data_IF_695252924152
#
_entry.id   IF_695252924152
#
_cell.length_a   1.000
_cell.length_b   1.000
_cell.length_c   1.000
_cell.angle_alpha   90.00
_cell.angle_beta   90.00
_cell.angle_gamma   90.00
#
_symmetry.space_group_name_H-M   'P 1'
#
loop_
_entity.id
_entity.type
_entity.pdbx_description
1 polymer ?
#
# COMPACT_ATOMS: atom_id res chain seq x y z
N UNK A 1 10.48 2.99 18.52
CA UNK A 1 9.70 1.42 18.97
C UNK A 1 8.64 0.72 17.61
N UNK A 2 9.13 -0.38 17.82
CA UNK A 2 7.85 -1.07 17.20
C UNK A 2 6.35 -0.83 17.59
N UNK A 3 5.69 -0.71 17.50
CA UNK A 3 4.27 -0.59 17.73
C UNK A 3 3.38 -1.77 17.05
N UNK A 4 3.79 -2.35 16.11
CA UNK A 4 2.97 -3.41 15.87
C UNK A 4 4.10 -3.99 15.11
N UNK A 5 4.29 -5.30 14.90
CA UNK A 5 4.91 -6.36 14.54
C UNK A 5 3.83 -7.61 13.31
N UNK A 6 4.38 -7.29 12.38
CA UNK A 6 3.88 -8.91 11.85
C UNK A 6 5.14 -9.81 11.46
N UNK A 7 4.90 -10.74 11.37
CA UNK A 7 6.38 -11.45 11.44
C UNK A 7 5.70 -12.97 10.65
N UNK A 8 6.00 -13.06 9.57
CA UNK A 8 6.57 -14.56 9.22
C UNK A 8 4.76 -14.89 8.52
N UNK A 9 3.85 -13.65 8.16
CA UNK A 9 2.39 -13.96 7.63
C UNK A 9 2.52 -14.84 6.42
N UNK A 10 1.78 -15.69 5.97
CA UNK A 10 1.05 -16.21 4.86
C UNK A 10 -0.14 -16.32 4.99
N UNK A 11 -1.19 -15.66 3.96
CA UNK A 11 -2.65 -16.00 3.56
C UNK A 11 -2.43 -16.40 2.29
N UNK A 12 -3.75 -17.41 2.22
CA UNK A 12 -4.39 -17.86 0.76
C UNK A 12 -5.69 -16.97 0.71
N UNK A 13 -5.92 -16.70 -0.08
CA UNK A 13 -7.23 -16.42 -0.97
C UNK A 13 -8.13 -17.61 -2.03
N UNK A 14 -8.55 -18.94 -1.79
CA UNK A 14 -8.80 -19.65 -2.60
C UNK A 14 -7.44 -20.46 -3.10
N UNK A 15 -7.00 -20.62 -4.38
CA UNK A 15 -5.83 -21.11 -4.72
C UNK A 15 -4.45 -19.61 -4.84
N UNK A 16 -5.25 -18.86 -4.64
CA UNK A 16 -3.71 -17.34 -4.76
C UNK A 16 -3.18 -16.74 -3.37
N UNK A 17 -2.11 -17.31 -3.85
CA UNK A 17 -1.12 -16.74 -2.33
C UNK A 17 -1.12 -15.29 -2.51
N UNK A 18 -1.71 -14.65 -1.20
CA UNK A 18 -1.66 -13.32 -1.45
C UNK A 18 -0.25 -12.82 -0.30
N UNK A 19 0.14 -13.07 0.72
CA UNK A 19 1.35 -12.86 1.06
C UNK A 19 1.96 -14.64 1.34
N UNK A 20 3.38 -14.27 1.14
CA UNK A 20 4.46 -16.00 1.32
C UNK A 20 5.29 -15.45 2.31
N UNK A 21 5.38 -15.58 4.00
CA UNK A 21 6.36 -15.42 4.75
C UNK A 21 6.48 -14.23 4.68
N UNK A 22 5.68 -13.13 5.03
CA UNK A 22 5.89 -11.69 4.85
C UNK A 22 6.22 -11.22 5.93
N UNK A 23 7.18 -10.36 6.38
CA UNK A 23 7.51 -9.58 7.99
C UNK A 23 7.27 -8.29 7.61
N UNK A 24 6.92 -7.52 8.57
CA UNK A 24 7.21 -5.67 8.91
C UNK A 24 6.97 -4.94 10.02
N UNK A 25 7.36 -3.96 10.44
CA UNK A 25 7.63 -3.96 11.84
C UNK A 25 7.29 -2.37 11.40
N UNK A 26 6.19 -1.71 12.35
CA UNK A 26 5.43 -0.32 11.72
C UNK A 26 6.16 0.03 13.18
N UNK A 27 6.21 1.36 13.52
CA UNK A 27 7.14 2.25 14.46
C UNK A 27 6.29 3.27 14.75
N UNK A 28 6.16 3.90 15.58
CA UNK A 28 5.65 5.37 16.27
C UNK A 28 6.05 6.17 15.63
N UNK A 29 5.18 6.74 15.40
CA UNK A 29 4.91 8.31 14.29
C UNK A 29 5.60 7.51 13.02
N UNK A 30 5.40 6.76 12.32
CA UNK A 30 5.72 6.02 10.79
C UNK A 30 4.19 6.93 10.43
N UNK A 31 4.38 6.59 9.08
CA UNK A 31 3.16 7.44 8.04
C UNK A 31 3.51 6.82 7.01
N UNK A 32 3.07 5.30 7.07
CA UNK A 32 3.38 4.33 6.03
C UNK A 32 2.51 4.79 4.68
N UNK A 33 2.62 4.90 3.37
CA UNK A 33 1.99 4.26 2.10
C UNK A 33 1.92 3.02 2.01
N UNK A 34 0.75 1.80 1.81
CA UNK A 34 0.88 0.64 1.24
C UNK A 34 0.42 0.46 0.25
N UNK A 35 1.30 0.21 -1.22
CA UNK A 35 1.52 0.44 -2.49
C UNK A 35 1.55 -1.24 -3.38
N UNK A 36 1.10 -1.45 -4.38
CA UNK A 36 1.47 -2.44 -5.24
C UNK A 36 -0.47 -2.74 -6.08
N UNK A 37 0.27 -3.78 -7.19
CA UNK A 37 -0.93 -4.17 -7.91
C UNK A 37 -2.44 -4.50 -7.11
N UNK A 38 -3.14 -3.85 -8.09
CA UNK A 38 -4.72 -4.48 -7.39
C UNK A 38 -4.82 -5.94 -7.11
N UNK A 39 -5.29 -6.30 -6.35
CA UNK A 39 -5.59 -7.74 -5.84
C UNK A 39 -4.12 -8.16 -4.90
N UNK A 40 -3.28 -7.77 -4.40
CA UNK A 40 -2.33 -8.29 -3.52
C UNK A 40 -2.04 -8.17 -2.24
N UNK A 41 -3.31 -7.97 -2.03
CA UNK A 41 -3.80 -8.03 -0.51
C UNK A 41 -3.67 -6.72 0.42
N UNK A 42 -3.81 -5.10 -0.37
CA UNK A 42 -3.57 -4.43 0.33
C UNK A 42 -4.61 -4.12 1.54
N UNK A 43 -5.58 -4.15 0.94
CA UNK A 43 -6.91 -4.10 1.73
C UNK A 43 -7.17 -5.32 3.44
N UNK A 44 -6.69 -6.18 2.88
CA UNK A 44 -6.53 -7.58 3.84
C UNK A 44 -5.14 -7.41 4.84
N UNK A 45 -4.49 -6.87 4.36
CA UNK A 45 -3.25 -6.58 5.02
C UNK A 45 -3.46 -5.35 6.31
N UNK A 46 -4.49 -4.21 5.93
CA UNK A 46 -5.13 -3.43 6.76
C UNK A 46 -5.85 -4.13 7.58
N UNK A 47 -7.10 -5.13 7.28
CA UNK A 47 -7.77 -5.93 7.53
C UNK A 47 -6.99 -6.94 9.09
N UNK A 48 -6.39 -6.93 8.55
CA UNK A 48 -5.54 -8.39 9.76
C UNK A 48 -4.80 -6.96 10.18
N UNK A 49 -3.96 -5.65 10.11
CA UNK A 49 -3.58 -5.05 11.30
C UNK A 49 -4.54 -4.90 12.08
N UNK A 50 -5.85 -4.54 11.33
CA UNK A 50 -6.88 -3.85 12.17
C UNK A 50 -7.01 -4.81 13.17
N UNK A 51 -7.20 -6.08 13.31
CA UNK A 51 -7.44 -6.98 13.64
C UNK A 51 -9.35 -7.92 13.43
N UNK A 52 -9.33 -7.00 12.39
CA UNK A 52 -10.75 -8.02 11.75
C UNK A 52 -10.49 -9.16 10.85
N UNK A 53 -9.11 -9.45 10.21
CA UNK A 53 -8.97 -10.92 10.16
C UNK A 53 -8.00 -11.09 10.48
N UNK A 54 -7.13 -12.56 10.13
CA UNK A 54 -6.50 -13.63 10.94
C UNK A 54 -5.32 -13.80 9.73
N UNK A 55 -4.40 -14.02 9.62
CA UNK A 55 -3.04 -14.84 8.88
C UNK A 55 -3.47 -16.24 8.96
N UNK A 56 -3.44 -16.90 8.16
CA UNK A 56 -3.14 -18.53 7.96
C UNK A 56 -1.76 -19.01 8.86
N UNK A 57 -0.89 -18.21 8.63
CA UNK A 57 0.52 -18.69 9.44
C UNK A 57 0.97 -17.11 9.92
N UNK A 58 1.88 -17.15 10.67
CA UNK A 58 2.81 -16.34 11.22
C UNK A 58 1.64 -15.37 12.50
N UNK A 59 2.11 -14.60 13.16
CA UNK A 59 1.55 -13.53 13.96
C UNK A 59 1.86 -12.28 13.96
N UNK A 60 0.67 -11.51 14.12
CA UNK A 60 0.54 -9.88 14.30
C UNK A 60 0.58 -9.22 15.83
N UNK A 61 1.73 -9.16 16.17
CA UNK A 61 2.01 -8.72 17.72
C UNK A 61 1.68 -7.46 17.63
N UNK A 62 0.49 -6.74 18.41
CA UNK A 62 0.34 -5.29 18.93
C UNK A 62 0.84 -5.10 20.24
N UNK A 63 1.29 -3.39 20.47
CA UNK A 63 1.34 -3.37 21.64
C UNK A 63 0.16 -3.53 22.38
N UNK A 64 0.47 -3.70 23.84
CA UNK A 64 -0.34 -3.22 24.77
C UNK A 64 -1.35 -2.34 24.62
N UNK A 65 -2.88 -2.38 24.97
CA UNK A 65 -3.65 -0.74 24.93
C UNK A 65 -3.27 0.02 23.76
N UNK A 66 -2.90 -0.32 22.53
CA UNK A 66 -2.91 0.29 21.47
C UNK A 66 -4.15 0.84 20.93
N UNK A 67 -4.35 2.08 20.77
CA UNK A 67 -6.17 2.28 20.20
C UNK A 67 -5.86 2.36 19.13
N UNK A 68 -6.41 1.84 17.96
CA UNK A 68 -6.55 1.82 16.61
C UNK A 68 -7.78 2.34 15.59
N UNK A 69 -7.66 3.20 15.26
CA UNK A 69 -8.92 3.86 14.23
C UNK A 69 -9.14 3.26 12.92
N UNK A 70 -9.73 2.87 12.53
CA UNK A 70 -10.04 1.74 10.91
C UNK A 70 -11.03 2.88 10.10
N UNK A 71 -10.68 2.99 9.33
CA UNK A 71 -11.84 3.28 8.19
C UNK A 71 -11.63 2.15 7.01
N UNK A 72 -12.66 1.43 6.61
CA UNK A 72 -12.43 0.49 5.56
C UNK A 72 -12.87 1.04 4.30
N UNK A 73 -12.56 -0.10 3.23
CA UNK A 73 -12.84 0.60 1.98
C UNK A 73 -14.39 1.05 1.96
N UNK A 74 -15.58 0.12 2.33
CA UNK A 74 -16.74 0.14 2.83
C UNK A 74 -17.44 -0.36 3.65
N UNK A 75 -17.17 1.23 4.49
CA UNK A 75 -17.52 1.17 5.87
C UNK A 75 -18.77 0.48 5.76
N UNK A 76 -19.63 -0.10 6.98
CA UNK A 76 -21.05 -0.92 7.17
C UNK A 76 -21.93 0.51 8.20
N UNK A 77 -23.36 0.93 7.58
CA UNK A 77 -23.94 2.13 8.36
C UNK A 77 -25.42 1.43 8.77
N UNK A 78 -25.31 1.49 10.67
CA UNK A 78 -27.01 0.92 11.19
C UNK A 78 -28.13 1.26 9.96
N UNK A 79 -28.95 0.61 10.21
CA UNK A 79 -30.19 1.29 9.49
C UNK A 79 -30.89 2.31 10.36
N UNK A 80 -31.27 2.97 9.72
CA UNK A 80 -32.33 4.52 9.96
C UNK A 80 -30.92 5.28 11.18
N UNK A 81 -29.89 4.91 10.91
CA UNK A 81 -28.79 6.42 11.76
C UNK A 81 -29.01 7.55 10.84
N UNK A 82 -28.56 8.85 11.75
CA UNK A 82 -28.29 9.71 11.03
C UNK A 82 -26.86 10.04 11.19
N UNK A 83 -26.73 11.10 10.34
CA UNK A 83 -25.27 11.77 10.37
C UNK A 83 -24.41 11.69 11.54
N UNK A 84 -25.57 12.00 13.05
CA UNK A 84 -24.20 12.87 13.74
C UNK A 84 -24.40 11.73 14.77
N UNK A 85 -25.59 10.57 14.91
CA UNK A 85 -25.96 9.73 15.58
C UNK A 85 -25.11 8.44 15.27
N UNK A 86 -24.51 7.81 14.45
CA UNK A 86 -23.29 7.02 13.49
C UNK A 86 -22.03 8.25 13.68
N UNK A 87 -21.73 9.07 13.73
CA UNK A 87 -20.94 9.50 14.01
C UNK A 87 -19.93 9.98 15.50
N UNK A 88 -21.47 10.19 16.37
CA UNK A 88 -21.03 10.04 18.17
C UNK A 88 -21.30 8.31 18.58
N UNK A 89 -21.07 7.36 17.48
CA UNK A 89 -21.53 6.18 18.10
C UNK A 89 -20.72 5.76 19.03
N UNK A 90 -19.33 6.47 19.43
CA UNK A 90 -18.30 5.74 20.57
C UNK A 90 -17.81 7.14 21.37
N UNK A 91 -16.46 7.15 21.95
CA UNK A 91 -15.76 7.82 22.37
C UNK A 91 -15.63 9.51 22.01
N UNK A 92 -16.01 9.37 20.54
CA UNK A 92 -15.68 10.69 19.91
C UNK A 92 -16.28 11.95 20.76
N UNK A 93 -15.63 13.03 20.35
CA UNK A 93 -16.03 14.48 21.33
C UNK A 93 -17.29 14.89 19.82
N UNK A 94 -18.28 15.46 20.50
CA UNK A 94 -19.03 16.09 19.64
C UNK A 94 -18.65 17.29 18.64
N UNK A 95 -17.49 18.03 19.25
CA UNK A 95 -17.09 19.63 18.57
C UNK A 95 -15.86 19.02 17.47
N UNK A 96 -15.38 17.91 17.75
CA UNK A 96 -14.54 17.55 16.38
C UNK A 96 -15.48 16.85 15.69
N UNK A 97 -16.20 16.19 15.55
CA UNK A 97 -16.94 15.64 14.80
C UNK A 97 -17.65 16.40 13.25
N UNK A 98 -18.00 17.42 14.73
CA UNK A 98 -18.98 18.60 13.76
C UNK A 98 -18.00 19.26 12.95
N UNK A 99 -16.67 19.45 13.48
CA UNK A 99 -15.92 20.27 12.62
C UNK A 99 -15.57 19.39 11.57
N UNK A 100 -15.16 17.89 11.81
CA UNK A 100 -14.72 17.40 10.44
C UNK A 100 -15.72 17.01 9.60
N UNK A 101 -16.97 17.13 9.77
CA UNK A 101 -18.17 17.03 8.98
C UNK A 101 -18.07 18.57 8.62
N UNK A 102 -18.12 19.78 8.79
CA UNK A 102 -17.81 20.33 8.30
C UNK A 102 -16.86 20.49 7.03
N UNK A 103 -15.93 20.22 7.48
CA UNK A 103 -14.27 19.97 6.61
C UNK A 103 -14.98 19.51 5.15
N UNK A 104 -15.41 18.20 5.58
CA UNK A 104 -15.71 17.10 4.34
C UNK A 104 -17.31 17.47 3.64
N UNK A 105 -17.79 19.11 3.72
CA UNK A 105 -18.82 19.06 3.32
C UNK A 105 -20.13 18.38 3.67
N UNK A 106 -20.46 18.35 4.94
CA UNK A 106 -21.55 17.26 5.67
C UNK A 106 -21.87 18.31 6.52
N UNK A 107 -23.10 19.22 6.54
CA UNK A 107 -23.75 20.24 7.09
C UNK A 107 -25.21 19.67 7.50
N UNK A 108 -25.77 18.59 7.12
CA UNK A 108 -27.29 18.02 7.57
C UNK A 108 -26.66 16.58 8.60
N UNK A 109 -26.66 17.36 9.98
CA UNK A 109 -26.24 16.20 10.86
C UNK A 109 -27.68 15.44 11.08
N UNK A 110 -29.27 15.96 11.15
CA UNK A 110 -29.83 15.10 11.49
C UNK A 110 -30.34 14.07 10.16
N UNK A 111 -29.99 14.19 9.02
CA UNK A 111 -29.99 13.71 7.71
C UNK A 111 -29.77 12.00 7.76
N UNK A 112 -30.75 11.39 7.57
CA UNK A 112 -30.54 10.02 7.81
C UNK A 112 -29.45 9.56 6.25
N UNK A 113 -28.42 7.92 7.19
CA UNK A 113 -27.21 8.23 6.14
C UNK A 113 -27.93 7.19 5.04
N UNK A 114 -28.98 6.63 5.08
CA UNK A 114 -29.85 5.50 3.85
C UNK A 114 -30.23 6.86 2.80
N UNK A 115 -30.44 8.30 2.97
CA UNK A 115 -30.47 9.14 2.05
C UNK A 115 -29.18 9.55 1.33
N UNK A 116 -28.01 9.28 2.17
CA UNK A 116 -26.84 9.99 1.52
C UNK A 116 -26.26 8.85 0.46
N UNK A 117 -25.60 9.78 -0.79
CA UNK A 117 -25.12 8.94 -1.63
C UNK A 117 -23.98 8.24 -0.92
N UNK A 118 -23.06 7.25 -1.29
CA UNK A 118 -21.98 6.22 -0.99
C UNK A 118 -21.11 7.67 -0.98
N UNK A 119 -20.60 8.19 -1.46
CA UNK A 119 -19.49 9.35 -1.35
C UNK A 119 -19.99 10.22 0.01
N UNK A 120 -20.59 10.57 0.20
CA UNK A 120 -21.20 11.72 1.29
C UNK A 120 -21.43 10.56 2.57
N UNK A 121 -21.42 9.22 2.69
CA UNK A 121 -21.53 8.11 3.95
C UNK A 121 -20.16 8.00 4.20
N UNK A 122 -19.15 7.40 3.28
CA UNK A 122 -17.95 7.83 3.06
C UNK A 122 -16.69 8.88 4.09
N UNK A 123 -17.77 9.86 4.24
CA UNK A 123 -17.07 11.52 4.35
C UNK A 123 -17.72 11.26 5.82
N UNK A 124 -18.41 11.05 6.05
CA UNK A 124 -18.88 10.63 7.52
C UNK A 124 -18.44 9.64 7.90
N UNK A 125 -18.39 8.55 7.52
CA UNK A 125 -17.07 7.44 8.34
C UNK A 125 -15.89 8.21 8.39
N UNK A 126 -15.67 8.96 7.45
CA UNK A 126 -13.95 9.70 8.22
C UNK A 126 -13.64 10.43 8.78
N UNK A 127 -14.93 11.34 9.09
CA UNK A 127 -15.21 12.14 10.35
C UNK A 127 -15.01 11.75 11.29
N UNK A 128 -15.81 10.86 11.65
CA UNK A 128 -15.92 9.93 12.86
C UNK A 128 -14.62 9.13 13.30
N UNK A 129 -13.91 8.63 12.10
CA UNK A 129 -12.43 8.00 12.46
C UNK A 129 -11.70 9.30 12.82
N UNK A 130 -11.49 10.17 12.38
CA UNK A 130 -10.82 11.12 12.74
C UNK A 130 -11.33 12.29 13.73
N UNK A 131 -11.69 11.57 14.56
CA UNK A 131 -12.40 12.15 15.57
C UNK A 131 -12.41 11.19 17.05
N UNK A 132 -12.06 9.92 16.62
CA UNK A 132 -11.98 9.07 17.67
C UNK A 132 -10.47 9.19 18.07
N UNK A 133 -9.99 9.24 19.60
CA UNK A 133 -9.18 9.00 19.90
C UNK A 133 -7.93 7.65 19.92
N UNK A 134 -7.17 7.76 19.24
CA UNK A 134 -6.35 6.65 18.78
C UNK A 134 -4.94 6.90 18.50
N UNK A 135 -3.62 6.17 18.55
CA UNK A 135 -2.83 5.54 18.43
C UNK A 135 -1.88 5.70 16.85
N UNK A 136 -2.44 4.82 16.35
CA UNK A 136 -2.77 4.22 15.00
C UNK A 136 -4.08 4.27 14.43
N UNK A 137 -4.13 4.96 12.88
CA UNK A 137 -4.87 5.10 12.13
C UNK A 137 -4.44 4.66 11.06
N UNK A 138 -5.85 3.41 11.03
CA UNK A 138 -5.74 3.02 9.43
C UNK A 138 -6.69 2.92 8.65
N UNK A 139 -6.12 3.66 7.17
CA UNK A 139 -7.61 4.18 6.45
C UNK A 139 -7.28 2.99 4.78
N UNK A 140 -8.15 2.38 4.62
CA UNK A 140 -8.54 2.20 3.34
C UNK A 140 -8.81 3.27 2.06
N UNK A 141 -8.32 3.53 1.16
CA UNK A 141 -8.63 4.35 0.21
C UNK A 141 -9.20 6.14 0.74
N UNK A 142 -8.89 6.65 1.73
CA UNK A 142 -9.59 7.86 2.64
C UNK A 142 -9.56 8.97 1.33
N UNK A 143 -8.93 8.90 0.36
CA UNK A 143 -9.10 10.18 -1.00
C UNK A 143 -10.22 10.10 -1.63
N UNK A 144 -10.45 8.77 -1.70
CA UNK A 144 -11.72 8.54 -2.63
C UNK A 144 -12.95 9.59 -2.25
N UNK A 145 -13.60 10.29 -3.51
CA UNK A 145 -15.06 10.92 -3.26
C UNK A 145 -14.90 12.22 -2.67
N UNK A 146 -13.10 12.65 -2.16
CA UNK A 146 -12.72 14.15 -1.46
C UNK A 146 -12.34 14.92 -3.00
N UNK A 147 -12.98 16.25 -2.89
CA UNK A 147 -12.76 17.07 -3.74
C UNK A 147 -11.10 18.08 -2.86
N UNK A 148 -10.63 18.66 -4.47
CA UNK A 148 -9.08 19.22 -3.88
C UNK A 148 -9.22 20.23 -2.53
N UNK A 149 -10.33 21.18 -1.94
CA UNK A 149 -10.22 21.77 -0.82
C UNK A 149 -10.08 20.31 0.51
N UNK A 150 -11.16 19.69 0.03
CA UNK A 150 -11.24 18.75 1.15
C UNK A 150 -9.89 17.74 1.37
N UNK A 151 -8.95 17.31 0.39
CA UNK A 151 -7.71 16.70 0.06
C UNK A 151 -6.87 17.74 0.98
N UNK A 152 -6.86 18.95 0.29
CA UNK A 152 -5.66 19.74 1.12
C UNK A 152 -5.73 19.88 2.82
N UNK A 153 -7.19 20.08 3.03
CA UNK A 153 -7.45 19.77 4.48
C UNK A 153 -6.53 18.38 4.97
N UNK A 154 -6.97 17.03 4.66
CA UNK A 154 -7.28 15.83 4.97
C UNK A 154 -5.17 15.80 4.88
N UNK A 155 -4.51 16.36 3.66
CA UNK A 155 -3.50 16.51 4.19
C UNK A 155 -2.62 17.08 4.93
N UNK A 156 -3.31 18.54 5.55
CA UNK A 156 -2.51 19.30 6.53
C UNK A 156 -3.04 18.36 7.58
N UNK A 157 -4.23 17.85 8.04
CA UNK A 157 -4.56 17.07 9.15
C UNK A 157 -3.32 15.98 9.36
N UNK A 158 -3.36 15.19 8.16
CA UNK A 158 -1.97 13.79 8.79
C UNK A 158 -0.68 14.50 8.57
N UNK A 159 -0.18 15.28 8.06
CA UNK A 159 0.77 16.07 8.59
C UNK A 159 0.90 16.72 9.85
N UNK A 160 0.31 17.35 10.52
CA UNK A 160 0.07 17.97 11.88
C UNK A 160 -0.38 16.36 12.80
N UNK A 161 -0.75 15.46 12.69
CA UNK A 161 -0.72 14.46 13.40
C UNK A 161 0.61 13.70 13.78
N UNK A 162 1.03 13.28 14.93
CA UNK A 162 2.12 12.99 15.47
C UNK A 162 2.23 11.29 15.66
N UNK A 163 0.62 10.95 15.78
CA UNK A 163 0.52 9.45 15.84
C UNK A 163 1.06 8.68 14.62
N UNK A 164 0.93 7.46 14.70
CA UNK A 164 1.21 6.31 13.34
C UNK A 164 0.04 6.19 12.70
N UNK A 165 0.12 6.22 11.23
CA UNK A 165 -0.73 6.22 10.02
C UNK A 165 -0.24 5.20 8.78
N UNK A 166 -1.34 4.18 9.00
CA UNK A 166 -0.90 3.02 7.66
C UNK A 166 -2.15 3.12 6.63
N UNK A 167 -2.06 2.95 5.66
CA UNK A 167 -2.97 3.75 4.30
C UNK A 167 -2.57 3.04 2.98
N UNK A 168 -3.89 2.60 2.68
CA UNK A 168 -3.86 2.47 1.01
C UNK A 168 -4.32 3.86 0.56
N UNK A 169 -3.64 4.21 -0.59
CA UNK A 169 -4.93 4.92 -1.74
C UNK A 169 -3.71 5.04 -2.75
N UNK A 170 -4.41 5.64 -4.01
CA UNK A 170 -4.18 5.26 -5.22
C UNK A 170 -3.63 6.56 -5.50
N UNK A 171 -3.77 7.84 -5.04
CA UNK A 171 -3.25 9.04 -5.07
C UNK A 171 -1.78 9.54 -4.66
N UNK A 172 -0.88 9.25 -5.67
CA UNK A 172 0.54 9.37 -5.54
C UNK A 172 0.73 11.05 -5.14
N UNK A 173 0.22 11.91 -4.93
CA UNK A 173 0.12 13.38 -4.63
C UNK A 173 0.36 13.12 -3.34
N UNK A 174 -0.61 12.67 -2.54
CA UNK A 174 -1.11 12.20 -1.18
C UNK A 174 -0.08 11.64 -0.69
N UNK A 175 0.06 10.68 -1.55
CA UNK A 175 1.26 9.40 -0.69
C UNK A 175 2.34 10.51 -0.78
N UNK A 176 3.23 11.51 -1.56
CA UNK A 176 4.54 12.05 -1.55
C UNK A 176 4.43 13.25 -0.41
N UNK A 177 3.05 13.85 0.21
CA UNK A 177 3.21 14.66 0.84
C UNK A 177 3.05 14.34 2.32
N UNK A 178 2.54 13.31 2.56
CA UNK A 178 2.10 12.84 3.72
C UNK A 178 2.85 11.59 4.61
N UNK A 179 3.49 10.49 3.54
CA UNK A 179 4.02 9.47 3.92
C UNK A 179 5.44 10.02 4.29
N UNK A 180 5.87 8.99 5.07
CA UNK A 180 7.65 9.02 5.33
C UNK A 180 8.43 7.77 4.99
N UNK A 181 7.21 6.78 4.85
CA UNK A 181 7.76 5.31 4.45
C UNK A 181 6.45 4.79 3.43
N UNK A 182 7.73 3.72 2.75
CA UNK A 182 6.60 3.29 1.81
C UNK A 182 6.77 1.34 2.10
N UNK A 183 5.50 0.87 1.74
CA UNK A 183 5.36 -0.32 2.02
C UNK A 183 5.04 -0.69 0.98
N UNK A 184 5.95 -2.16 -0.09
CA UNK A 184 5.43 -2.07 -1.61
C UNK A 184 5.10 -3.64 -1.17
N UNK A 185 3.83 -4.08 -1.78
CA UNK A 185 3.62 -5.55 -1.73
C UNK A 185 3.85 -5.99 -3.33
N UNK A 186 4.38 -6.64 -3.42
CA UNK A 186 5.07 -7.28 -4.71
C UNK A 186 5.12 -8.91 -4.50
N UNK A 187 4.21 -9.61 -5.19
CA UNK A 187 4.78 -11.01 -5.38
C UNK A 187 4.43 -11.99 -4.02
N UNK A 188 3.58 -11.38 -3.07
CA UNK A 188 3.68 -11.74 -1.82
C UNK A 188 4.71 -11.68 -0.48
N UNK A 189 5.79 -10.62 -1.14
CA UNK A 189 6.26 -10.35 -0.39
C UNK A 189 6.34 -8.62 0.19
N UNK A 190 6.88 -8.07 0.87
CA UNK A 190 6.69 -6.98 1.83
C UNK A 190 7.83 -6.49 1.32
N UNK A 191 8.04 -4.93 0.58
CA UNK A 191 9.67 -4.19 0.51
C UNK A 191 9.33 -3.10 1.86
N UNK A 192 9.99 -2.55 2.34
CA UNK A 192 10.16 -1.11 3.01
C UNK A 192 11.21 -0.06 2.97
N UNK A 193 10.46 0.58 2.41
CA UNK A 193 11.22 2.16 1.42
C UNK A 193 11.09 3.13 2.88
N UNK A 194 11.83 3.57 3.50
CA UNK A 194 11.75 4.75 4.69
C UNK A 194 12.80 5.93 3.50
N UNK A 195 11.10 6.30 2.84
CA UNK A 195 11.13 7.24 1.77
C UNK A 195 9.79 8.07 1.89
N UNK A 196 9.30 9.07 0.97
CA UNK A 196 8.16 9.64 0.06
C UNK A 196 8.01 8.57 -1.01
N UNK A 197 6.92 9.12 -1.84
CA UNK A 197 6.16 8.24 -2.69
C UNK A 197 7.03 8.64 -4.26
N UNK A 198 7.70 9.91 -4.23
CA UNK A 198 8.85 10.06 -5.33
C UNK A 198 10.33 9.04 -5.27
N UNK A 199 10.69 9.50 -4.28
CA UNK A 199 11.99 8.70 -3.77
C UNK A 199 11.60 7.01 -4.05
N UNK A 200 10.65 6.42 -3.25
CA UNK A 200 10.44 4.85 -3.20
C UNK A 200 10.39 4.81 -5.10
N UNK A 201 9.96 5.68 -5.84
CA UNK A 201 10.17 4.73 -7.21
C UNK A 201 11.45 4.88 -7.77
N UNK A 202 12.13 5.72 -7.37
CA UNK A 202 13.90 5.57 -8.19
C UNK A 202 14.54 4.31 -6.89
N UNK A 203 14.29 4.13 -6.07
CA UNK A 203 14.78 2.77 -4.85
C UNK A 203 14.33 1.89 -5.55
N UNK A 204 13.10 1.53 -5.91
CA UNK A 204 12.43 0.36 -6.47
C UNK A 204 12.97 0.20 -8.08
N UNK A 205 13.03 0.97 -8.68
CA UNK A 205 13.56 0.88 -10.06
C UNK A 205 15.33 0.63 -9.87
N UNK A 206 15.93 1.23 -8.68
CA UNK A 206 17.35 0.33 -8.49
C UNK A 206 17.37 -0.99 -7.70
N UNK A 207 16.18 -1.35 -7.22
CA UNK A 207 15.94 -3.01 -6.75
C UNK A 207 15.82 -3.73 -7.59
N UNK A 208 15.06 -3.76 -8.73
CA UNK A 208 14.70 -3.99 -10.20
C UNK A 208 15.54 -4.21 -10.63
N UNK A 209 16.68 -3.52 -11.05
CA UNK A 209 17.74 -3.36 -12.26
C UNK A 209 18.87 -4.56 -11.68
N UNK A 210 19.04 -4.66 -10.07
CA UNK A 210 20.09 -5.11 -8.79
C UNK A 210 19.45 -6.64 -9.36
N UNK A 211 18.64 -7.22 -8.86
CA UNK A 211 17.68 -8.74 -8.77
C UNK A 211 17.69 -8.90 -10.62
N UNK A 212 17.33 -7.98 -11.47
CA UNK A 212 17.59 -8.67 -13.06
C UNK A 212 19.14 -8.84 -13.08
N UNK A 213 19.94 -7.97 -12.63
CA UNK A 213 21.66 -8.25 -12.59
C UNK A 213 21.99 -9.60 -12.12
N UNK A 214 21.69 -9.59 -11.21
CA UNK A 214 21.70 -11.23 -10.05
C UNK A 214 21.38 -12.00 -10.93
N UNK A 215 20.09 -12.19 -11.40
CA UNK A 215 19.65 -13.23 -12.21
C UNK A 215 20.12 -13.78 -13.73
N UNK A 216 20.75 -12.37 -14.19
CA UNK A 216 21.66 -12.50 -15.49
C UNK A 216 22.84 -13.37 -15.39
N UNK A 217 23.39 -12.67 -14.22
CA UNK A 217 24.50 -13.73 -13.49
C UNK A 217 24.00 -15.26 -12.99
N UNK A 218 23.17 -15.44 -12.45
CA UNK A 218 22.90 -16.73 -12.14
C UNK A 218 22.73 -17.50 -13.72
N UNK A 219 22.03 -17.09 -14.27
CA UNK A 219 21.72 -17.83 -15.89
C UNK A 219 23.40 -18.21 -15.96
N UNK A 220 24.11 -17.11 -16.61
CA UNK A 220 25.26 -17.43 -17.08
C UNK A 220 26.46 -18.47 -16.01
N UNK A 221 25.86 -18.39 -15.12
CA UNK A 221 26.75 -19.59 -13.69
C UNK A 221 26.17 -20.97 -14.58
N UNK A 222 24.98 -20.66 -14.19
CA UNK A 222 24.25 -22.07 -14.62
C UNK A 222 24.24 -23.14 -15.58
N UNK A 223 24.14 -21.83 -16.90
CA UNK A 223 24.54 -22.71 -18.46
C UNK A 223 26.02 -23.14 -18.09
N UNK A 224 27.02 -21.95 -17.68
CA UNK A 224 28.23 -23.11 -17.60
C UNK A 224 28.45 -24.19 -16.63
N UNK A 225 27.73 -24.15 -15.66
CA UNK A 225 27.96 -25.47 -14.73
C UNK A 225 27.11 -26.37 -15.27
N UNK A 226 25.84 -26.24 -16.18
CA UNK A 226 25.23 -27.33 -17.19
C UNK A 226 26.17 -28.05 -18.28
N UNK A 227 26.74 -27.05 -19.24
CA UNK A 227 27.85 -27.17 -20.30
C UNK A 227 28.73 -28.06 -19.75
N UNK A 228 29.29 -27.79 -17.98
CA UNK A 228 30.23 -28.63 -17.43
C UNK A 228 29.74 -30.47 -17.51
N UNK A 229 28.47 -30.05 -16.52
CA UNK A 229 27.79 -31.89 -16.49
C UNK A 229 27.60 -32.38 -17.97
N UNK A 230 27.22 -31.89 -18.65
CA UNK A 230 27.06 -32.40 -19.58
C UNK A 230 28.14 -33.13 -20.56
N UNK A 231 29.50 -32.65 -19.79
CA UNK A 231 30.62 -33.10 -20.63
C UNK A 231 31.40 -35.00 -19.78
N UNK A 232 29.85 -34.91 -19.01
CA UNK A 232 30.45 -36.50 -18.47
C UNK A 232 31.25 -36.18 -17.41
N UNK A 233 30.82 -35.90 -16.58
CA UNK A 233 31.95 -36.10 -15.09
C UNK A 233 31.34 -36.80 -14.54
N UNK A 234 31.88 -37.76 -14.15
CA UNK A 234 32.13 -38.89 -13.17
C UNK A 234 32.15 -38.54 -11.98
N UNK A 235 30.75 -38.09 -10.80
CA UNK A 235 31.32 -37.99 -9.54
C UNK A 235 31.97 -38.55 -8.54
N UNK A 236 33.44 -39.30 -8.66
CA UNK A 236 34.26 -39.89 -8.31
C UNK A 236 34.93 -38.93 -7.01
N UNK A 237 34.61 -37.65 -7.04
CA UNK A 237 35.54 -37.09 -5.92
C UNK A 237 34.46 -36.09 -4.68
N UNK A 238 34.80 -36.16 -3.92
CA UNK A 238 33.68 -35.34 -3.18
C UNK A 238 34.05 -33.70 -3.80
N UNK A 239 34.88 -32.74 -4.48
CA UNK A 239 34.37 -31.43 -4.77
C UNK A 239 33.69 -31.67 -6.07
N UNK A 240 33.30 -32.74 -6.68
CA UNK A 240 32.56 -33.19 -7.89
C UNK A 240 31.11 -33.07 -7.37
N UNK A 241 30.98 -34.06 -6.58
CA UNK A 241 29.41 -34.30 -5.54
C UNK A 241 28.92 -32.46 -5.20
N UNK A 242 30.31 -32.01 -4.40
CA UNK A 242 29.56 -30.55 -3.92
C UNK A 242 29.36 -29.70 -5.36
N UNK A 243 29.81 -30.00 -6.31
CA UNK A 243 29.47 -28.96 -7.26
C UNK A 243 28.36 -29.40 -8.04
N UNK A 244 27.22 -30.69 -8.25
CA UNK A 244 26.42 -30.97 -8.59
C UNK A 244 26.09 -30.11 -7.59
N UNK A 245 25.89 -30.69 -6.18
CA UNK A 245 24.83 -30.32 -5.41
C UNK A 245 24.52 -28.61 -5.22
N UNK A 246 25.47 -27.95 -5.63
CA UNK A 246 25.47 -26.39 -6.19
C UNK A 246 24.30 -25.82 -7.59
N UNK A 247 24.94 -26.95 -8.46
CA UNK A 247 24.25 -27.37 -9.56
C UNK A 247 22.95 -26.99 -9.06
N UNK A 248 22.21 -27.88 -8.21
CA UNK A 248 21.11 -28.01 -7.94
C UNK A 248 20.55 -26.73 -7.06
N UNK A 249 20.79 -26.57 -6.25
CA UNK A 249 20.50 -25.16 -5.64
C UNK A 249 20.19 -23.95 -6.86
N UNK A 250 21.00 -24.09 -8.02
CA UNK A 250 20.73 -22.93 -9.07
C UNK A 250 20.14 -23.06 -9.65
N UNK A 251 19.25 -24.13 -10.40
CA UNK A 251 18.59 -24.97 -11.13
C UNK A 251 17.01 -24.95 -10.03
N UNK A 252 17.26 -24.51 -9.15
CA UNK A 252 15.74 -24.41 -7.68
C UNK A 252 15.65 -22.47 -7.88
N UNK A 253 16.57 -21.86 -7.97
CA UNK A 253 16.46 -20.37 -7.67
C UNK A 253 15.63 -20.02 -8.58
N UNK A 254 14.06 -19.62 -8.52
CA UNK A 254 13.51 -18.73 -9.51
C UNK A 254 13.89 -17.44 -9.65
N UNK A 255 13.41 -17.00 -11.02
CA UNK A 255 13.75 -15.91 -11.33
C UNK A 255 13.15 -15.02 -10.50
N UNK A 256 13.47 -13.70 -11.16
CA UNK A 256 12.42 -12.39 -10.89
C UNK A 256 11.34 -12.26 -11.66
N UNK A 257 10.19 -11.79 -10.91
CA UNK A 257 8.95 -12.02 -12.12
C UNK A 257 8.93 -10.49 -12.01
N UNK A 258 8.61 -10.13 -13.52
CA UNK A 258 8.56 -8.23 -13.58
C UNK A 258 6.80 -8.15 -13.45
N UNK A 259 6.42 -6.90 -12.55
CA UNK A 259 5.69 -6.82 -12.45
C UNK A 259 4.96 -6.48 -13.65
N UNK A 260 4.08 -6.12 -13.57
CA UNK A 260 3.13 -5.79 -15.12
C UNK A 260 3.58 -4.44 -14.26
N UNK A 261 3.32 -3.62 -15.45
CA UNK A 261 3.32 -1.74 -15.25
C UNK A 261 1.89 -1.92 -14.47
N UNK A 262 2.34 -0.62 -13.39
CA UNK A 262 1.24 -0.23 -13.15
C UNK A 262 0.53 0.68 -13.65
N UNK A 263 -0.20 0.42 -14.67
CA UNK A 263 -1.34 1.71 -15.36
C UNK A 263 -2.31 2.18 -14.35
N UNK A 264 -1.34 2.94 -13.30
CA UNK A 264 -3.11 3.87 -12.28
C UNK A 264 -3.54 4.43 -13.31
N UNK A 265 -4.76 4.11 -13.65
CA UNK A 265 -5.41 5.31 -14.94
C UNK A 265 -5.60 6.34 -13.92
N UNK A 266 -4.71 7.65 -14.45
CA UNK A 266 -4.43 9.10 -13.68
C UNK A 266 -5.93 9.43 -14.38
N UNK A 267 -6.57 9.40 -13.53
CA UNK A 267 -8.26 10.40 -13.28
C UNK A 267 -7.33 11.96 -13.77
N UNK A 268 -8.00 12.03 -15.03
CA UNK A 268 -7.54 13.23 -15.77
C UNK A 268 -8.63 14.53 -15.42
N UNK A 269 -8.38 14.81 -13.72
CA UNK A 269 -8.99 15.94 -13.43
C UNK A 269 -8.27 17.35 -12.46
N UNK A 270 -6.98 16.95 -13.01
CA UNK A 270 -6.25 18.53 -12.28
C UNK A 270 -5.63 19.09 -13.33
N UNK A 271 -6.02 19.44 -14.36
CA UNK A 271 -5.63 20.47 -15.44
C UNK A 271 -6.73 21.43 -16.12
N UNK A 272 -6.31 22.39 -14.97
CA UNK A 272 -7.17 23.57 -15.43
C UNK A 272 -7.04 23.99 -17.17
N UNK A 273 -7.84 24.32 -17.84
CA UNK A 273 -7.79 24.70 -19.04
C UNK A 273 -7.09 26.02 -19.36
N UNK A 274 -6.02 24.91 -19.65
CA UNK A 274 -4.87 25.90 -21.12
C UNK A 274 -3.91 25.18 -21.78
N UNK A 275 -5.14 24.55 -23.13
CA UNK A 275 -4.34 24.02 -24.08
C UNK A 275 -3.45 24.76 -24.82
N UNK A 276 -1.95 24.81 -24.76
CA UNK A 276 -1.21 25.27 -25.77
C UNK A 276 -1.16 23.95 -26.79
N UNK A 277 -1.59 24.34 -28.15
CA UNK A 277 -1.22 23.29 -29.25
C UNK A 277 -0.19 23.97 -29.86
N UNK A 278 0.96 23.35 -29.92
CA UNK A 278 2.08 23.64 -30.93
C UNK A 278 1.60 22.62 -32.27
N UNK A 279 1.33 23.55 -33.21
CA UNK A 279 1.15 23.28 -34.25
C UNK A 279 2.58 23.48 -34.85
N UNK A 280 2.83 22.05 -35.57
CA UNK A 280 4.23 21.66 -36.50
C UNK A 280 4.27 22.72 -37.36
N UNK A 281 5.50 23.03 -37.13
CA UNK A 281 6.35 23.30 -38.36
C UNK A 281 6.88 22.48 -39.09
N UNK A 282 6.51 22.69 -40.22
CA UNK A 282 7.22 21.58 -41.65
C UNK A 282 8.46 22.59 -42.09
N UNK A 283 9.38 22.20 -42.40
CA UNK A 283 10.70 22.49 -42.74
C UNK A 283 10.58 22.28 -43.87
N UNK A 284 10.32 23.59 -44.77
CA UNK A 284 10.53 23.75 -46.45
C UNK A 284 11.81 23.01 -46.92
N UNK A 285 12.37 22.38 -47.48
CA UNK A 285 13.56 22.03 -48.36
C UNK A 285 13.00 22.82 -49.64
N UNK A 286 14.06 23.49 -49.88
CA UNK A 286 14.15 24.89 -51.11
C UNK A 286 15.54 24.33 -51.80
N UNK A 287 15.69 23.74 -52.71
CA UNK A 287 16.09 23.49 -53.98
C UNK A 287 17.39 24.03 -54.38
#
# INVERSE_FOLDING_TARGET
MNIINIEHISKLFGDKLIFDDASFGLQEGDKVGIVGINGTGKSTLLRMVAGEETPDSGQIIRQNNLKMAYLPQTPEFPKDATVLSYALSGDEEEWQVQSNLVQLGITEYDAKLDTLSGGQRRKVALAKVLASDFDVLILDEPTNHLDNAMLSWLEDYMKNYRGTVFMVTHDRYFLDKVSNRILEISHGKMYSYDSNYSRFLELKAEREEMELASERKRQSILRMELEWAKRGCRARSTKQRARLERLEVLKNGTAPTADAVVEMDAVETRMGKKTVSYTHLRAHETD
#
